data_IF_795197640179
#
_entry.id   IF_795197640179
#
_cell.length_a   1.000
_cell.length_b   1.000
_cell.length_c   1.000
_cell.angle_alpha   90.00
_cell.angle_beta   90.00
_cell.angle_gamma   90.00
#
_symmetry.space_group_name_H-M   'P 1'
#
loop_
_entity.id
_entity.type
_entity.pdbx_description
1 polymer ?
#
# COMPACT_ATOMS: atom_id res chain seq x y z
N UNK A 1 -33.16 -17.57 36.70
CA UNK A 1 -32.67 -18.23 36.01
C UNK A 1 -32.88 -18.52 34.19
N UNK A 2 -34.55 -17.93 34.15
CA UNK A 2 -34.51 -17.76 32.90
C UNK A 2 -33.47 -16.37 32.05
N UNK A 3 -33.88 -15.33 33.10
CA UNK A 3 -32.75 -14.29 32.59
C UNK A 3 -31.26 -14.83 31.68
N UNK A 4 -30.71 -15.53 32.95
CA UNK A 4 -29.49 -16.10 32.54
C UNK A 4 -29.00 -16.38 31.30
N UNK A 5 -29.90 -17.70 31.15
CA UNK A 5 -30.33 -18.68 29.94
C UNK A 5 -30.49 -17.72 28.86
N UNK A 6 -31.23 -16.64 28.66
CA UNK A 6 -31.68 -15.46 27.74
C UNK A 6 -30.24 -14.93 27.53
N UNK A 7 -29.36 -14.48 28.64
CA UNK A 7 -27.99 -13.58 28.58
C UNK A 7 -26.70 -14.61 27.82
N UNK A 8 -26.83 -16.03 28.39
CA UNK A 8 -26.08 -16.95 27.77
C UNK A 8 -26.40 -16.86 26.16
N UNK A 9 -27.30 -17.25 25.43
CA UNK A 9 -27.76 -17.44 24.11
C UNK A 9 -27.67 -16.10 23.64
N UNK A 10 -27.85 -14.82 23.93
CA UNK A 10 -27.56 -13.52 23.47
C UNK A 10 -26.30 -13.55 22.98
N UNK A 11 -25.26 -14.12 24.25
CA UNK A 11 -24.30 -13.95 23.98
C UNK A 11 -23.41 -15.05 22.99
N UNK A 12 -23.96 -16.11 23.22
CA UNK A 12 -23.71 -17.00 22.18
C UNK A 12 -23.78 -17.06 20.20
N UNK A 13 -25.57 -16.12 20.87
CA UNK A 13 -25.39 -15.80 19.34
C UNK A 13 -24.65 -14.71 18.68
N UNK A 14 -24.35 -13.20 19.58
CA UNK A 14 -23.53 -12.72 18.89
C UNK A 14 -22.08 -13.00 18.85
N UNK A 15 -21.24 -13.84 19.30
CA UNK A 15 -20.03 -14.56 18.82
C UNK A 15 -20.64 -14.84 17.33
N UNK A 16 -21.30 -16.04 17.31
CA UNK A 16 -21.68 -16.81 16.06
C UNK A 16 -22.18 -15.90 14.65
N UNK A 17 -22.39 -14.84 15.28
CA UNK A 17 -23.02 -13.42 14.27
C UNK A 17 -21.40 -12.97 14.14
N UNK A 18 -20.69 -12.58 15.04
CA UNK A 18 -19.62 -11.82 14.69
C UNK A 18 -18.19 -12.53 13.89
N UNK A 19 -18.44 -13.75 13.97
CA UNK A 19 -17.27 -15.06 13.64
C UNK A 19 -17.90 -15.51 12.23
N UNK A 20 -19.12 -15.31 11.75
CA UNK A 20 -19.32 -15.84 10.34
C UNK A 20 -19.84 -14.35 9.41
N UNK A 21 -19.96 -13.25 10.09
CA UNK A 21 -19.70 -12.30 9.54
C UNK A 21 -18.23 -11.63 9.28
N UNK A 22 -17.58 -11.83 9.78
CA UNK A 22 -16.12 -11.62 9.77
C UNK A 22 -15.67 -12.69 8.51
N UNK A 23 -15.86 -13.48 8.87
CA UNK A 23 -15.26 -14.71 7.88
C UNK A 23 -15.57 -14.67 6.57
N UNK A 24 -16.71 -13.95 6.20
CA UNK A 24 -17.25 -13.77 5.12
C UNK A 24 -17.38 -12.87 4.60
N UNK A 25 -16.75 -12.04 5.16
CA UNK A 25 -16.56 -9.99 4.62
C UNK A 25 -15.33 -9.84 3.72
N UNK A 26 -15.34 -9.09 2.90
CA UNK A 26 -14.19 -8.58 2.29
C UNK A 26 -13.03 -8.40 3.34
N UNK A 27 -13.34 -7.85 4.48
CA UNK A 27 -12.16 -7.42 5.46
C UNK A 27 -11.82 -9.12 5.60
N UNK A 28 -12.03 -10.13 6.16
CA UNK A 28 -12.09 -11.00 6.64
C UNK A 28 -11.36 -12.46 5.71
N UNK A 29 -11.60 -12.11 4.48
CA UNK A 29 -10.79 -12.78 2.89
C UNK A 29 -9.37 -11.70 2.40
N UNK A 30 -9.56 -10.81 3.13
CA UNK A 30 -8.39 -10.32 2.51
C UNK A 30 -7.13 -10.56 3.65
N UNK A 31 -7.81 -10.77 5.30
CA UNK A 31 -6.39 -10.86 6.52
C UNK A 31 -6.13 -12.32 5.73
N UNK A 32 -7.39 -13.30 5.38
CA UNK A 32 -7.34 -14.78 5.52
C UNK A 32 -5.91 -14.90 4.00
N UNK A 33 -6.06 -14.06 3.12
CA UNK A 33 -5.35 -14.18 2.01
C UNK A 33 -3.47 -13.65 2.41
N UNK A 34 -3.85 -12.76 3.47
CA UNK A 34 -2.30 -12.19 3.68
C UNK A 34 -1.64 -12.64 4.79
N UNK A 35 -2.41 -13.23 5.39
CA UNK A 35 -2.49 -14.64 6.49
C UNK A 35 -2.03 -16.15 5.72
N UNK A 36 -1.98 -16.45 4.25
CA UNK A 36 -1.56 -17.70 4.03
C UNK A 36 -2.78 -18.58 5.01
N UNK A 37 -4.17 -18.44 5.50
CA UNK A 37 -4.69 -19.43 6.06
C UNK A 37 -6.05 -19.80 4.91
N UNK A 38 -5.64 -21.22 4.63
CA UNK A 38 -6.63 -21.32 3.20
C UNK A 38 -6.08 -21.30 2.02
N UNK A 39 -5.03 -20.24 1.58
CA UNK A 39 -4.66 -20.02 0.55
C UNK A 39 -3.25 -19.89 0.03
N UNK A 40 -2.82 -20.78 -0.99
CA UNK A 40 -1.26 -20.50 -1.61
C UNK A 40 -1.46 -18.84 -2.30
N UNK A 41 0.23 -18.36 -1.91
CA UNK A 41 0.02 -17.08 -2.62
C UNK A 41 0.80 -17.07 -3.07
N UNK A 42 1.03 -16.98 -4.78
CA UNK A 42 2.48 -16.92 -5.73
C UNK A 42 3.03 -15.47 -6.13
N UNK A 43 4.11 -15.24 -5.87
CA UNK A 43 4.47 -14.07 -6.31
C UNK A 43 4.92 -14.25 -8.09
N UNK A 44 4.55 -13.20 -8.74
CA UNK A 44 4.69 -12.56 -10.23
C UNK A 44 5.92 -11.91 -10.40
N UNK A 45 6.79 -12.66 -10.98
CA UNK A 45 7.90 -11.96 -11.83
C UNK A 45 8.01 -11.71 -13.18
N UNK A 46 8.10 -10.34 -13.83
CA UNK A 46 8.57 -9.20 -13.05
C UNK A 46 7.58 -8.66 -12.34
N UNK A 47 8.55 -7.89 -11.16
CA UNK A 47 7.35 -6.83 -10.03
C UNK A 47 7.18 -5.53 -11.10
N UNK A 48 5.52 -5.38 -10.75
CA UNK A 48 5.00 -3.78 -11.43
C UNK A 48 5.55 -3.10 -10.99
N UNK A 49 5.97 -2.11 -11.99
CA UNK A 49 6.42 -0.82 -12.13
C UNK A 49 4.79 0.10 -12.40
N UNK A 50 5.35 1.17 -11.56
CA UNK A 50 4.55 2.37 -11.88
C UNK A 50 5.05 3.71 -12.11
N UNK A 51 4.69 4.56 -13.33
CA UNK A 51 5.37 5.72 -13.31
C UNK A 51 4.35 6.82 -12.84
N UNK A 52 4.82 7.80 -11.41
CA UNK A 52 4.15 8.61 -11.08
C UNK A 52 4.91 10.45 -11.76
N UNK A 53 4.14 11.18 -12.01
CA UNK A 53 4.48 12.22 -12.34
C UNK A 53 3.96 13.42 -11.03
N UNK A 54 5.11 13.40 -10.41
CA UNK A 54 4.58 14.58 -9.42
C UNK A 54 5.29 16.01 -9.72
N UNK A 55 4.09 16.86 -9.55
CA UNK A 55 3.99 17.92 -10.02
C UNK A 55 4.40 19.18 -9.16
N UNK A 56 5.33 20.11 -9.61
CA UNK A 56 5.71 21.06 -8.82
C UNK A 56 5.19 21.79 -7.74
N UNK A 57 3.82 22.52 -8.55
CA UNK A 57 2.62 22.76 -7.48
C UNK A 57 2.54 22.33 -6.24
N UNK A 58 2.08 20.70 -6.25
CA UNK A 58 2.19 19.79 -5.02
C UNK A 58 3.42 20.43 -4.18
N UNK A 59 4.39 20.87 -4.34
CA UNK A 59 5.43 20.64 -3.51
C UNK A 59 5.62 22.21 -3.13
N UNK A 60 4.77 22.82 -2.75
CA UNK A 60 4.55 24.50 -2.68
C UNK A 60 4.08 24.94 -1.34
N UNK A 61 3.15 23.99 -0.93
CA UNK A 61 2.44 23.90 0.50
C UNK A 61 2.46 23.05 1.69
N UNK A 62 2.48 22.99 2.82
CA UNK A 62 2.85 22.40 3.87
C UNK A 62 2.05 21.18 3.28
N UNK A 63 0.74 20.73 2.59
CA UNK A 63 -0.05 20.03 2.20
C UNK A 63 -0.32 20.18 1.25
N UNK A 64 -0.47 18.91 0.42
CA UNK A 64 -1.45 19.47 -0.55
C UNK A 64 -2.12 17.44 -0.92
N UNK A 65 -3.19 17.63 -0.95
CA UNK A 65 -4.73 16.57 -1.38
C UNK A 65 -4.73 16.25 -2.66
N UNK A 66 -3.62 14.71 -3.08
CA UNK A 66 -3.90 14.95 -4.80
C UNK A 66 -4.55 13.96 -4.74
N UNK A 67 -4.65 12.64 -4.03
CA UNK A 67 -4.96 11.27 -4.88
C UNK A 67 -5.70 11.20 -6.36
N UNK A 68 -4.32 11.02 -6.49
CA UNK A 68 -4.01 10.82 -8.11
C UNK A 68 -3.79 9.39 -8.02
N UNK A 69 -4.58 8.88 -8.96
CA UNK A 69 -4.29 7.26 -9.38
C UNK A 69 -3.35 6.71 -10.01
N UNK A 70 -2.26 5.92 -9.45
CA UNK A 70 -0.75 5.25 -9.77
C UNK A 70 -1.17 4.13 -10.79
N UNK A 71 -1.59 3.55 -10.22
CA UNK A 71 -1.60 2.27 -10.93
C UNK A 71 -2.87 1.55 -10.39
N UNK A 72 -3.39 0.88 -11.51
CA UNK A 72 -4.30 -0.32 -10.80
C UNK A 72 -4.20 -1.72 -11.32
N UNK A 73 -4.13 -2.89 -10.67
CA UNK A 73 -3.63 -4.03 -10.90
C UNK A 73 -4.02 -4.98 -10.13
N UNK A 74 -4.95 -5.89 -10.37
CA UNK A 74 -5.98 -7.32 -9.82
C UNK A 74 -7.16 -6.01 -8.34
N UNK A 75 -6.85 -6.57 -7.80
CA UNK A 75 -8.12 -5.83 -6.77
C UNK A 75 -7.56 -5.07 -6.65
N UNK A 76 -6.12 -4.45 -6.24
CA UNK A 76 -5.00 -3.43 -6.18
C UNK A 76 -4.87 -2.04 -7.40
N UNK A 77 -5.61 -1.30 -6.24
CA UNK A 77 -5.59 0.46 -6.66
C UNK A 77 -4.44 0.98 -5.68
N UNK A 78 -3.59 1.83 -6.46
CA UNK A 78 -2.32 2.62 -5.71
C UNK A 78 -2.68 4.16 -6.20
N UNK A 79 -2.76 4.70 -5.19
CA UNK A 79 -2.85 6.26 -4.80
C UNK A 79 -2.07 7.25 -4.47
N UNK A 80 -1.64 7.97 -5.12
CA UNK A 80 -0.73 9.32 -4.23
C UNK A 80 -1.84 10.11 -3.77
N UNK A 81 -1.61 9.59 -2.44
CA UNK A 81 -3.13 10.46 -1.36
C UNK A 81 -2.67 12.21 -1.48
N UNK A 82 -1.29 12.48 -0.87
CA UNK A 82 -0.50 13.64 -0.27
C UNK A 82 0.97 13.51 -1.12
N UNK A 83 1.00 15.21 -0.95
CA UNK A 83 2.28 15.56 -1.01
C UNK A 83 2.41 16.69 0.52
N UNK A 84 3.70 16.25 1.20
CA UNK A 84 3.39 17.47 2.41
C UNK A 84 4.91 17.55 2.73
N UNK A 85 5.32 18.92 3.52
CA UNK A 85 6.59 19.20 3.86
C UNK A 85 6.52 18.97 5.22
N UNK A 86 7.41 17.93 6.03
CA UNK A 86 8.13 17.63 7.45
C UNK A 86 8.34 18.77 8.03
N UNK A 87 8.25 18.58 9.27
CA UNK A 87 9.17 19.33 10.28
C UNK A 87 10.57 19.77 9.72
N UNK A 88 11.27 18.80 9.28
CA UNK A 88 12.86 18.88 8.74
C UNK A 88 12.93 19.50 7.26
N UNK A 89 11.62 20.21 7.10
CA UNK A 89 11.28 20.55 5.83
C UNK A 89 11.59 20.03 4.36
N UNK A 90 11.47 18.17 4.40
CA UNK A 90 12.01 17.15 3.72
C UNK A 90 10.46 17.46 3.22
N UNK A 91 10.40 16.89 1.61
CA UNK A 91 8.92 16.55 1.23
C UNK A 91 8.73 14.77 1.12
N UNK A 92 7.50 14.38 1.54
CA UNK A 92 6.66 13.31 2.16
C UNK A 92 5.74 13.29 1.12
N UNK A 93 6.01 12.02 0.36
CA UNK A 93 4.45 11.58 -0.51
C UNK A 93 4.55 10.16 0.18
N UNK A 94 2.84 10.32 0.16
CA UNK A 94 1.51 9.61 0.94
C UNK A 94 1.68 8.37 -0.17
N UNK A 95 1.75 7.37 -0.43
CA UNK A 95 0.92 6.48 -1.00
C UNK A 95 0.21 5.41 0.20
N UNK A 96 -1.14 5.15 -1.24
CA UNK A 96 -2.18 4.29 0.01
C UNK A 96 -2.54 3.11 -1.55
N UNK A 97 -2.25 2.14 -1.30
CA UNK A 97 -2.56 0.63 -1.71
C UNK A 97 -3.84 0.32 -1.25
N UNK A 98 -5.20 0.32 -2.07
CA UNK A 98 -6.40 0.13 -1.47
C UNK A 98 -6.77 -1.25 -2.18
N UNK A 99 -6.96 -2.18 -1.79
CA UNK A 99 -7.71 -3.48 -1.43
C UNK A 99 -9.11 -3.70 -2.21
N UNK A 100 -9.28 -4.23 -3.11
CA UNK A 100 -11.11 -4.73 -3.23
C UNK A 100 -11.18 -5.88 -3.36
N UNK A 101 -10.62 -6.94 -2.56
CA UNK A 101 -11.21 -8.84 -2.77
C UNK A 101 -12.53 -8.68 -2.61
N UNK A 102 -13.03 -9.29 -4.09
CA UNK A 102 -14.28 -9.27 -4.86
C UNK A 102 -14.64 -10.94 -5.12
N UNK A 103 -13.33 -11.83 -4.71
CA UNK A 103 -13.66 -13.17 -5.03
C UNK A 103 -12.67 -14.53 -4.00
N UNK A 104 -13.55 -15.30 -3.47
CA UNK A 104 -12.78 -15.76 -2.32
C UNK A 104 -11.96 -17.12 -2.99
N UNK A 105 -12.19 -17.24 -4.30
CA UNK A 105 -11.36 -18.77 -4.83
C UNK A 105 -9.73 -18.23 -5.11
N UNK A 106 -10.00 -17.08 -6.00
CA UNK A 106 -8.78 -16.88 -6.08
C UNK A 106 -8.61 -15.26 -6.79
N UNK A 107 -7.48 -15.18 -6.97
CA UNK A 107 -7.43 -13.46 -7.73
C UNK A 107 -5.68 -12.40 -7.41
N UNK A 108 -5.37 -11.65 -6.77
CA UNK A 108 -4.51 -10.77 -6.97
C UNK A 108 -4.12 -9.60 -6.73
N UNK A 109 -3.13 -9.49 -5.85
CA UNK A 109 -2.97 -7.91 -5.46
C UNK A 109 -1.65 -7.32 -4.87
N UNK A 110 -1.75 -5.90 -5.03
CA UNK A 110 -0.22 -5.40 -4.89
C UNK A 110 0.10 -5.45 -3.39
N UNK A 111 1.47 -5.21 -3.01
CA UNK A 111 1.94 -4.66 -1.90
C UNK A 111 3.81 -3.79 -2.46
N UNK A 112 3.94 -3.08 -1.88
CA UNK A 112 5.36 -2.69 -2.16
C UNK A 112 6.21 -3.53 -1.24
N UNK A 113 5.81 -4.29 0.40
CA UNK A 113 6.80 -5.23 0.72
C UNK A 113 7.12 -6.26 0.23
N UNK A 114 8.28 -6.78 -0.02
CA UNK A 114 9.05 -8.07 0.03
C UNK A 114 8.40 -9.21 0.96
N UNK A 115 7.83 -10.12 0.80
CA UNK A 115 7.26 -11.29 2.07
C UNK A 115 8.29 -12.27 2.04
N UNK A 116 9.36 -11.84 2.57
CA UNK A 116 10.43 -13.10 2.89
C UNK A 116 10.40 -14.00 3.55
N UNK A 117 10.73 -15.06 4.18
CA UNK A 117 10.95 -15.89 5.53
C UNK A 117 10.80 -15.90 6.50
N UNK A 118 9.67 -14.35 6.94
CA UNK A 118 10.07 -14.40 7.97
C UNK A 118 9.72 -12.98 8.30
N UNK A 119 9.89 -11.95 7.84
CA UNK A 119 10.24 -10.37 7.79
C UNK A 119 9.10 -9.58 6.07
N UNK A 120 8.45 -8.55 6.32
CA UNK A 120 8.32 -8.14 5.14
C UNK A 120 9.17 -7.11 5.09
N UNK A 121 9.74 -7.19 4.27
CA UNK A 121 11.13 -5.88 4.29
C UNK A 121 10.58 -4.96 3.18
N UNK A 122 10.51 -3.65 3.19
CA UNK A 122 10.31 -2.98 1.81
C UNK A 122 11.87 -2.86 1.47
N UNK A 123 12.35 -2.87 0.06
CA UNK A 123 14.28 -2.43 0.23
C UNK A 123 13.99 -0.64 -1.15
N UNK A 124 13.42 0.46 -0.04
CA UNK A 124 13.66 1.86 -0.62
C UNK A 124 14.72 1.84 -2.48
N UNK A 125 16.09 1.77 -2.09
CA UNK A 125 16.48 1.86 -3.20
C UNK A 125 17.16 0.87 -4.02
N UNK A 126 16.31 -0.25 -4.60
CA UNK A 126 15.91 -1.29 -5.49
C UNK A 126 15.13 -0.97 -6.01
N UNK A 127 14.02 -0.31 -5.54
CA UNK A 127 12.16 -0.22 -5.82
C UNK A 127 12.01 1.05 -6.15
N UNK A 128 13.27 2.05 -6.18
CA UNK A 128 12.44 3.68 -6.36
C UNK A 128 13.48 4.05 -6.89
N UNK A 129 13.08 4.72 -8.12
CA UNK A 129 13.89 5.74 -9.08
C UNK A 129 12.99 6.85 -9.19
N UNK A 130 13.97 8.26 -9.42
CA UNK A 130 13.53 9.14 -9.79
C UNK A 130 14.37 10.20 -11.13
N UNK A 131 13.25 10.65 -11.57
CA UNK A 131 13.91 10.81 -12.82
C UNK A 131 13.58 12.73 -13.22
N UNK A 132 14.17 13.67 -13.54
CA UNK A 132 14.06 15.16 -14.13
C UNK A 132 12.83 14.61 -15.31
N UNK A 133 12.16 16.00 -15.95
CA UNK A 133 11.34 15.88 -16.63
C UNK A 133 11.71 15.52 -18.24
N UNK A 134 13.36 15.64 -18.29
CA UNK A 134 13.97 15.62 -19.38
C UNK A 134 14.33 14.15 -19.49
N UNK A 135 14.26 13.06 -18.27
CA UNK A 135 14.58 11.70 -18.01
C UNK A 135 16.11 10.97 -17.70
N UNK A 136 16.80 12.31 -17.33
CA UNK A 136 17.59 12.29 -16.25
C UNK A 136 17.61 11.98 -14.74
N UNK A 137 18.30 11.04 -14.35
CA UNK A 137 17.64 10.34 -13.22
C UNK A 137 18.66 11.07 -11.88
N UNK A 138 17.67 11.07 -10.84
CA UNK A 138 18.15 11.88 -9.95
C UNK A 138 18.52 10.94 -8.46
N UNK A 139 19.81 11.36 -8.43
CA UNK A 139 20.10 10.39 -7.50
C UNK A 139 19.96 10.99 -5.81
N UNK A 140 19.16 10.80 -5.24
CA UNK A 140 18.58 10.61 -3.68
C UNK A 140 19.79 10.25 -2.64
N UNK A 141 20.28 11.09 -2.28
CA UNK A 141 21.31 11.01 -0.74
C UNK A 141 20.89 10.26 0.16
N UNK A 142 19.31 10.54 0.77
CA UNK A 142 17.93 10.20 1.40
C UNK A 142 16.53 9.63 1.03
N UNK A 143 16.50 8.47 1.34
CA UNK A 143 15.09 7.77 0.73
C UNK A 143 14.80 6.99 2.20
N UNK A 144 13.93 8.16 3.08
CA UNK A 144 13.52 7.21 4.05
C UNK A 144 11.82 6.51 3.60
N UNK A 145 11.49 5.70 4.11
CA UNK A 145 10.29 5.03 4.20
C UNK A 145 9.46 4.92 5.00
N UNK A 146 8.62 5.41 5.52
CA UNK A 146 7.37 4.99 6.32
C UNK A 146 6.69 3.79 5.89
N UNK A 147 7.03 2.48 6.64
CA UNK A 147 6.10 1.34 6.85
C UNK A 147 4.77 0.94 7.56
N UNK A 148 3.88 0.62 6.86
CA UNK A 148 2.93 0.08 7.32
C UNK A 148 2.69 -1.38 6.66
N UNK A 149 2.54 -2.29 6.80
CA UNK A 149 2.90 -3.58 6.38
C UNK A 149 1.21 -4.02 6.67
N UNK A 150 0.63 -4.73 5.85
CA UNK A 150 -0.56 -5.44 5.40
C UNK A 150 -1.87 -5.18 4.84
N UNK A 151 -3.27 -5.54 5.64
CA UNK A 151 -4.13 -5.31 4.70
C UNK A 151 -4.91 -3.89 4.53
N UNK A 152 -4.70 -3.49 3.24
CA UNK A 152 -4.59 -1.63 3.28
C UNK A 152 -3.34 -1.14 3.88
N UNK A 153 -1.81 -1.02 2.72
CA UNK A 153 -0.89 -0.83 2.61
C UNK A 153 -0.43 1.02 2.50
N UNK A 154 -0.31 1.42 3.47
CA UNK A 154 0.07 2.78 3.41
C UNK A 154 1.79 2.92 3.68
N UNK A 155 2.35 3.51 2.64
CA UNK A 155 3.66 3.82 3.04
C UNK A 155 4.25 5.24 2.67
N UNK A 156 4.88 5.77 2.81
CA UNK A 156 5.25 7.43 3.33
C UNK A 156 7.00 7.55 2.02
N UNK A 157 6.87 7.88 1.09
CA UNK A 157 8.32 8.25 0.54
C UNK A 157 8.74 9.63 1.06
N UNK A 158 9.69 9.70 1.99
CA UNK A 158 10.65 11.18 2.44
C UNK A 158 11.80 11.51 1.02
N UNK A 159 12.04 12.99 0.86
CA UNK A 159 13.22 13.33 -0.16
C UNK A 159 13.18 14.47 0.43
N UNK A 160 14.75 14.41 0.32
CA UNK A 160 15.35 15.76 0.64
C UNK A 160 14.61 17.21 -0.40
N UNK A 161 14.50 18.64 0.23
CA UNK A 161 13.85 19.42 -0.52
C UNK A 161 14.95 19.97 -0.83
N UNK A 162 16.10 20.17 -0.48
CA UNK A 162 17.15 21.28 -1.17
C UNK A 162 17.84 20.64 -2.57
N UNK A 163 17.75 19.27 -3.02
CA UNK A 163 18.07 19.01 -3.71
C UNK A 163 16.92 18.60 -4.80
N UNK A 164 15.67 18.38 -4.71
CA UNK A 164 14.66 19.13 -5.42
C UNK A 164 13.85 19.78 -5.78
N UNK A 165 14.48 21.20 -4.75
CA UNK A 165 14.00 22.21 -5.48
C UNK A 165 14.54 23.23 -6.68
N UNK A 166 15.47 22.33 -6.98
CA UNK A 166 16.59 22.67 -8.16
C UNK A 166 16.16 22.06 -9.73
N UNK A 167 15.28 21.24 -9.53
CA UNK A 167 14.53 20.54 -10.63
C UNK A 167 14.07 21.28 -11.39
N UNK A 168 13.80 21.47 -12.78
CA UNK A 168 12.55 22.13 -13.28
C UNK A 168 11.66 21.15 -13.90
N UNK A 169 10.39 21.68 -13.97
CA UNK A 169 9.29 20.81 -13.99
C UNK A 169 9.03 19.89 -13.57
N UNK A 170 8.29 18.77 -13.73
CA UNK A 170 7.31 17.85 -12.97
C UNK A 170 9.10 16.70 -12.43
N UNK A 171 9.09 15.90 -11.39
CA UNK A 171 9.37 14.82 -11.15
C UNK A 171 9.03 13.54 -11.41
N UNK A 172 9.45 12.96 -12.49
CA UNK A 172 8.88 11.30 -12.61
C UNK A 172 9.58 10.64 -11.41
N UNK A 173 8.63 9.31 -11.19
CA UNK A 173 9.00 8.69 -9.95
C UNK A 173 9.04 7.59 -10.49
N UNK A 174 9.88 6.40 -10.57
CA UNK A 174 9.30 4.78 -10.92
C UNK A 174 9.35 4.15 -9.64
N UNK A 175 8.04 3.32 -9.79
CA UNK A 175 7.76 2.68 -8.30
C UNK A 175 7.46 0.80 -8.83
N UNK A 176 8.37 0.18 -8.32
CA UNK A 176 8.42 -1.36 -8.36
C UNK A 176 7.22 -2.08 -7.00
N UNK A 177 6.42 -2.68 -7.68
CA UNK A 177 5.07 -3.47 -6.54
C UNK A 177 5.80 -4.96 -7.04
N UNK A 178 5.57 -5.27 -5.78
CA UNK A 178 5.27 -7.11 -5.77
C UNK A 178 3.67 -7.00 -5.88
N UNK A 179 3.73 -8.25 -6.90
CA UNK A 179 2.12 -8.47 -7.19
C UNK A 179 1.84 -9.81 -7.18
N UNK A 180 1.36 -10.14 -5.81
CA UNK A 180 0.49 -11.88 -5.66
C UNK A 180 -0.67 -12.10 -6.20
N UNK A 181 -0.75 -13.55 -6.93
CA UNK A 181 -1.67 -14.12 -7.20
C UNK A 181 -2.03 -15.16 -5.49
N UNK A 182 -3.28 -15.13 -5.28
CA UNK A 182 -3.78 -16.22 -4.21
C UNK A 182 -4.87 -17.23 -5.28
N UNK A 183 -4.61 -18.52 -4.65
CA UNK A 183 -5.62 -19.18 -4.80
C UNK A 183 -6.01 -20.24 -3.79
N UNK A 184 -7.33 -20.34 -3.52
CA UNK A 184 -8.35 -20.87 -2.26
C UNK A 184 -7.62 -22.73 -2.29
N UNK A 185 -7.35 -23.38 -1.19
CA UNK A 185 -7.00 -24.79 -1.17
C UNK A 185 -8.08 -25.42 -1.30
#
# INVERSE_FOLDING_TARGET
MKQIVAILVSMVAIVVFTTVYFYSSTEGIREKVFQENGYTLQLEDPAVTADVKIQKEWMNEKKTDVDEKVLKKGSSTVILESVSIDSESNYTLTFDIRQSFSNEENGGFLTSFNRGDGDATFKPKENIAFYTANGEQIELNKIKVGESSGPNERYMVTLDRDYLSSVEGYIRMELDYQYYTYTQE
#
